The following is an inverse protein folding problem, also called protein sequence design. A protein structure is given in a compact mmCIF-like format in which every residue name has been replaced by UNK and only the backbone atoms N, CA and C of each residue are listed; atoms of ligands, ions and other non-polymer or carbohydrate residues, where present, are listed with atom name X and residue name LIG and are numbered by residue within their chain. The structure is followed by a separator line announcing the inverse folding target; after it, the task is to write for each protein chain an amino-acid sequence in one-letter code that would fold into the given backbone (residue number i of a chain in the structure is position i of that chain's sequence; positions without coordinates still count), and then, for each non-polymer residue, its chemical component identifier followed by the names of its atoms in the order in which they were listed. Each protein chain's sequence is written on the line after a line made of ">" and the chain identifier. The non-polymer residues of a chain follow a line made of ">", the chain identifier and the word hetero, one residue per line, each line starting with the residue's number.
data_IF_735972665230
#
_entry.id   IF_735972665230
#
_cell.length_a   1.000
_cell.length_b   1.000
_cell.length_c   1.000
_cell.angle_alpha   90.00
_cell.angle_beta   90.00
_cell.angle_gamma   90.00
#
_symmetry.space_group_name_H-M   'P 1'
#
loop_
_entity.id
_entity.type
_entity.pdbx_description
1 polymer ?
#
# COMPACT_ATOMS: atom_id res chain seq x y z
N UNK A 1 10.63 1.26 14.85
CA UNK A 1 9.92 1.11 13.33
C UNK A 1 8.69 2.34 13.35
N UNK A 2 9.26 3.50 12.80
CA UNK A 2 7.81 4.15 12.80
C UNK A 2 6.50 3.92 12.09
N UNK A 3 5.56 4.69 12.65
CA UNK A 3 4.22 4.73 11.52
C UNK A 3 5.13 4.38 10.19
N UNK A 4 4.46 3.63 8.86
CA UNK A 4 4.98 3.54 7.65
C UNK A 4 4.71 4.80 6.83
N UNK A 5 5.67 5.53 7.02
CA UNK A 5 5.20 6.80 5.62
C UNK A 5 4.58 6.68 4.47
N UNK A 6 4.69 7.56 3.45
CA UNK A 6 3.68 7.20 1.85
C UNK A 6 4.80 6.61 1.53
N UNK A 7 6.29 6.74 1.42
CA UNK A 7 7.64 6.35 0.32
C UNK A 7 7.30 4.90 0.88
N UNK A 8 7.17 4.38 2.17
CA UNK A 8 7.48 3.08 2.74
C UNK A 8 6.61 2.38 2.25
N UNK A 9 5.38 2.65 2.40
CA UNK A 9 4.24 2.02 1.81
C UNK A 9 3.63 1.67 0.45
N UNK A 10 4.20 3.04 -0.41
CA UNK A 10 4.72 2.87 -2.00
C UNK A 10 5.75 1.41 -2.27
N UNK A 11 6.79 1.90 -1.94
CA UNK A 11 7.75 0.77 -1.88
C UNK A 11 7.46 -0.78 -1.28
N UNK A 12 6.21 -1.20 -0.45
CA UNK A 12 5.59 -1.91 -0.60
C UNK A 12 4.49 -2.70 -1.62
N UNK A 13 3.74 -1.67 -2.21
CA UNK A 13 3.08 -1.37 -3.25
C UNK A 13 4.00 -2.12 -3.97
N UNK A 14 4.96 -0.91 -4.60
CA UNK A 14 6.12 -1.48 -5.36
C UNK A 14 6.13 -3.01 -5.54
N UNK A 15 7.04 -3.40 -4.63
CA UNK A 15 7.53 -5.05 -4.49
C UNK A 15 6.26 -6.08 -4.95
N UNK A 16 5.27 -5.65 -4.58
CA UNK A 16 3.77 -6.19 -5.20
C UNK A 16 3.42 -6.15 -6.16
N UNK A 17 3.61 -5.42 -6.68
CA UNK A 17 3.20 -4.88 -8.22
C UNK A 17 4.14 -5.44 -9.54
N UNK A 18 5.78 -6.02 -9.00
CA UNK A 18 6.45 -7.08 -9.76
C UNK A 18 5.35 -8.83 -10.02
N UNK A 19 4.49 -8.83 -8.74
CA UNK A 19 4.25 -10.31 -8.47
C UNK A 19 2.86 -10.27 -9.19
N UNK A 20 2.55 -9.09 -10.10
CA UNK A 20 0.90 -8.71 -10.25
C UNK A 20 0.25 -9.92 -10.94
N UNK A 21 1.51 -10.23 -11.85
CA UNK A 21 1.31 -10.75 -13.42
C UNK A 21 0.92 -11.65 -12.85
N UNK A 22 2.05 -12.89 -11.65
CA UNK A 22 1.73 -14.18 -11.04
C UNK A 22 0.10 -14.30 -10.50
N UNK A 23 -0.17 -13.33 -9.87
CA UNK A 23 -1.32 -13.39 -9.24
C UNK A 23 -2.44 -13.52 -10.00
N UNK A 24 -2.68 -12.78 -10.90
CA UNK A 24 -3.80 -12.40 -11.96
C UNK A 24 -3.99 -13.73 -12.62
N UNK A 25 -2.90 -14.44 -13.13
CA UNK A 25 -3.06 -15.63 -13.56
C UNK A 25 -4.08 -16.41 -13.01
N UNK A 26 -4.07 -16.36 -11.43
CA UNK A 26 -4.86 -17.02 -10.76
C UNK A 26 -6.53 -17.19 -10.19
N UNK A 27 -6.77 -15.41 -10.92
CA UNK A 27 -7.56 -15.17 -9.95
C UNK A 27 -8.07 -13.83 -11.59
N UNK A 28 -9.47 -13.47 -10.97
CA UNK A 28 -9.86 -12.14 -11.73
C UNK A 28 -9.64 -11.03 -11.37
N UNK A 29 -9.34 -10.87 -9.74
CA UNK A 29 -8.99 -9.63 -9.33
C UNK A 29 -8.42 -10.03 -8.06
N UNK A 30 -7.01 -8.93 -8.05
CA UNK A 30 -5.94 -8.86 -6.89
C UNK A 30 -5.99 -8.09 -6.10
N UNK A 31 -6.59 -7.97 -5.10
CA UNK A 31 -6.20 -7.06 -3.90
C UNK A 31 -5.57 -7.41 -3.18
N UNK A 32 -4.82 -5.61 -2.95
CA UNK A 32 -3.74 -5.94 -2.03
C UNK A 32 -3.81 -5.04 -0.49
N UNK A 33 -3.32 -6.49 0.40
CA UNK A 33 -3.89 -5.96 2.18
C UNK A 33 -2.19 -5.93 2.65
N UNK A 34 -2.19 -4.67 3.44
CA UNK A 34 -0.64 -4.24 4.20
C UNK A 34 -1.04 -3.89 5.18
N UNK A 35 -0.78 -5.66 5.85
CA UNK A 35 -0.97 -5.46 7.83
C UNK A 35 0.45 -4.88 8.30
N UNK A 36 -0.05 -4.16 8.91
CA UNK A 36 1.17 -3.05 10.46
C UNK A 36 0.64 -3.74 11.63
N UNK A 37 1.35 -4.45 12.14
CA UNK A 37 1.41 -4.76 13.64
C UNK A 37 1.75 -3.81 14.21
N UNK A 38 1.17 -3.32 15.22
CA UNK A 38 1.40 -2.42 17.03
C UNK A 38 1.58 -3.23 17.87
N UNK A 39 2.25 -4.01 18.14
CA UNK A 39 2.64 -4.40 19.48
C UNK A 39 3.72 -3.18 20.09
N UNK A 40 3.33 -2.02 20.06
CA UNK A 40 4.64 -0.87 20.40
C UNK A 40 3.76 0.64 20.72
N UNK A 41 3.18 0.93 22.01
CA UNK A 41 2.17 1.51 22.15
C UNK A 41 2.77 2.80 22.61
N UNK A 42 4.20 3.61 22.10
CA UNK A 42 5.06 4.16 22.45
C UNK A 42 5.10 5.03 21.07
N UNK A 43 4.20 4.96 19.58
CA UNK A 43 4.17 5.81 18.57
C UNK A 43 2.74 5.68 18.02
N UNK A 44 2.23 6.87 18.27
CA UNK A 44 0.94 7.74 17.87
C UNK A 44 1.61 7.68 16.74
N UNK A 45 0.45 7.33 15.58
CA UNK A 45 -0.03 8.12 14.68
C UNK A 45 -0.19 9.43 14.52
N UNK A 46 0.77 10.38 13.83
CA UNK A 46 0.38 11.48 13.49
C UNK A 46 0.01 12.02 11.89
N UNK A 47 -1.36 11.87 11.92
CA UNK A 47 -1.57 12.12 10.17
C UNK A 47 -1.93 13.13 10.36
N UNK A 48 -1.44 14.56 11.17
CA UNK A 48 -1.46 15.57 10.43
C UNK A 48 -0.20 16.64 9.99
N UNK A 49 0.84 15.63 9.50
CA UNK A 49 2.07 16.17 9.11
C UNK A 49 1.89 15.70 7.43
N UNK A 50 2.48 16.59 6.66
CA UNK A 50 2.27 16.60 5.35
C UNK A 50 2.75 15.01 4.56
N UNK A 51 1.45 14.83 4.11
CA UNK A 51 1.88 13.00 3.21
C UNK A 51 0.86 12.37 4.03
N UNK A 52 -0.55 12.54 4.81
CA UNK A 52 -1.17 11.61 5.68
C UNK A 52 -0.96 10.49 4.32
N UNK A 53 -0.95 8.92 4.84
CA UNK A 53 -1.02 8.06 4.31
C UNK A 53 -2.34 7.82 3.93
N UNK A 54 -2.95 7.90 4.85
CA UNK A 54 -4.65 7.56 4.09
C UNK A 54 -4.62 8.05 3.53
N UNK A 55 -4.38 9.28 3.04
CA UNK A 55 -5.15 10.29 1.82
C UNK A 55 -4.32 10.16 0.67
N UNK A 56 -3.25 9.63 0.83
CA UNK A 56 -1.96 9.63 -0.62
C UNK A 56 -2.78 8.71 -1.49
N UNK A 57 -2.97 9.23 -2.96
CA UNK A 57 -3.03 8.19 -4.08
C UNK A 57 -1.91 7.72 -4.72
N UNK A 58 -1.71 6.48 -3.94
CA UNK A 58 -0.66 5.63 -4.39
C UNK A 58 -1.06 4.62 -5.97
N UNK A 59 0.57 4.32 -6.70
CA UNK A 59 0.68 4.03 -7.52
C UNK A 59 0.62 2.24 -7.53
N UNK A 60 -0.94 1.84 -7.70
CA UNK A 60 -0.95 0.29 -7.82
C UNK A 60 -1.43 -0.28 -9.13
N UNK A 61 -1.22 -1.85 -9.20
CA UNK A 61 -1.74 -2.64 -10.24
C UNK A 61 -2.74 -3.36 -9.75
N UNK A 62 -2.85 -3.59 -8.34
CA UNK A 62 -4.26 -4.28 -7.97
C UNK A 62 -5.25 -3.47 -7.69
N UNK A 63 -6.57 -3.67 -7.90
CA UNK A 63 -7.77 -3.42 -8.29
C UNK A 63 -8.12 -2.20 -6.83
N UNK A 64 -7.92 -3.13 -6.02
CA UNK A 64 -7.99 -1.96 -3.95
C UNK A 64 -6.58 -2.31 -3.73
N UNK A 65 -6.43 -1.53 -2.42
CA UNK A 65 -5.28 -1.81 -1.50
C UNK A 65 -5.98 -1.61 -0.34
N UNK A 66 -5.55 -2.16 0.59
CA UNK A 66 -5.80 -1.82 1.50
C UNK A 66 -4.56 -1.91 3.08
N UNK A 67 -5.07 -1.10 3.90
CA UNK A 67 -4.32 -1.26 5.29
C UNK A 67 -4.86 -1.39 6.53
N UNK A 68 -4.30 -2.44 6.90
CA UNK A 68 -4.71 -3.15 8.33
C UNK A 68 -4.19 -2.80 9.35
N UNK A 69 -4.08 -1.96 10.51
CA UNK A 69 -3.78 -2.01 11.57
C UNK A 69 -4.17 -2.64 12.73
N UNK A 70 -3.22 -3.93 13.22
CA UNK A 70 -3.86 -5.07 14.23
C UNK A 70 -3.78 -4.57 15.32
N UNK A 71 -3.06 -3.43 15.89
CA UNK A 71 -3.40 -2.82 17.35
C UNK A 71 -4.76 -2.44 17.71
N UNK A 72 -5.48 -1.63 16.76
CA UNK A 72 -6.25 -0.57 16.66
C UNK A 72 -7.64 -2.01 15.82
N UNK A 73 -7.12 -2.46 15.37
CA UNK A 73 -8.04 -3.39 14.72
C UNK A 73 -8.76 -2.60 13.67
N UNK A 74 -8.46 -1.83 13.19
CA UNK A 74 -8.50 -0.56 11.64
C UNK A 74 -8.10 -1.00 10.42
N UNK A 75 -9.16 -1.02 9.70
CA UNK A 75 -8.77 -1.27 8.26
C UNK A 75 -9.25 -0.03 7.35
N UNK A 76 -8.39 0.15 6.65
CA UNK A 76 -8.89 1.18 5.68
C UNK A 76 -8.54 1.03 3.89
N UNK A 77 -9.41 1.09 2.87
CA UNK A 77 -8.88 1.38 1.66
C UNK A 77 -8.06 2.57 1.22
N UNK A 78 -6.83 2.30 1.26
CA UNK A 78 -6.10 3.22 0.18
C UNK A 78 -6.46 3.96 -0.80
N UNK A 79 -6.06 5.16 -1.36
CA UNK A 79 -6.86 5.52 -2.64
C UNK A 79 -5.43 5.42 -3.15
N UNK A 80 -5.77 5.03 -4.67
CA UNK A 80 -4.59 4.20 -5.69
C UNK A 80 -5.22 5.02 -7.14
N UNK A 81 -4.08 4.67 -7.46
CA UNK A 81 -4.56 5.16 -9.19
C UNK A 81 -3.61 3.75 -9.91
N UNK A 82 -3.94 4.03 -11.71
CA UNK A 82 -2.97 2.89 -12.17
C UNK A 82 -1.64 3.00 -12.56
N UNK A 83 -0.99 1.79 -11.91
CA UNK A 83 0.52 1.68 -11.63
C UNK A 83 1.15 2.18 -13.04
N UNK A 84 1.94 3.56 -13.46
CA UNK A 84 2.51 3.46 -14.49
C UNK A 84 4.21 2.91 -14.67
N UNK A 85 4.25 1.92 -15.05
CA UNK A 85 5.52 0.85 -15.13
C UNK A 85 6.66 1.52 -16.15
N UNK A 86 6.99 2.60 -15.68
CA UNK A 86 8.20 3.92 -16.50
C UNK A 86 9.57 2.53 -17.19
N UNK A 87 9.27 1.36 -16.85
CA UNK A 87 10.24 0.72 -17.05
C UNK A 87 10.57 -0.17 -18.53
N UNK A 88 9.07 0.06 -18.97
CA UNK A 88 9.73 -0.15 -20.62
C UNK A 88 9.83 0.95 -21.41
N UNK A 89 11.07 0.64 -22.11
CA UNK A 89 11.39 1.38 -23.24
C UNK A 89 10.84 1.55 -24.22
N UNK A 90 10.26 2.51 -24.90
CA UNK A 90 9.85 3.13 -25.59
C UNK A 90 10.42 2.02 -27.12
N UNK A 91 10.32 1.41 -27.66
CA UNK A 91 10.62 0.58 -28.96
C UNK A 91 10.88 1.74 -29.92
#
# INVERSE_FOLDING_TARGET
>A
MGPPNVSELQRTIDEKNTKYDVYRQKCDECWLLIAANRFNPAQGYDFTLDGCPLTHCYASRFERVFFLELGDGWLRELPHSAFKDTSKPIA
#
